data_IF_155109856600
#
_entry.id   IF_155109856600
#
_cell.length_a   1.000
_cell.length_b   1.000
_cell.length_c   1.000
_cell.angle_alpha   90.00
_cell.angle_beta   90.00
_cell.angle_gamma   90.00
#
_symmetry.space_group_name_H-M   'P 1'
#
loop_
_entity.id
_entity.type
_entity.pdbx_description
1 polymer ?
#
# COMPACT_ATOMS: atom_id res chain seq x y z
N UNK A 1 -18.86 -18.89 -11.72
CA UNK A 1 -17.42 -19.70 -11.15
C UNK A 1 -16.48 -19.46 -12.28
N UNK A 2 -17.05 -20.24 -13.41
CA UNK A 2 -15.80 -20.23 -14.34
C UNK A 2 -15.43 -18.89 -14.77
N UNK A 3 -15.77 -17.62 -14.75
CA UNK A 3 -15.88 -16.45 -14.65
C UNK A 3 -14.95 -15.71 -13.57
N UNK A 4 -14.97 -16.60 -12.63
CA UNK A 4 -13.79 -16.02 -11.41
C UNK A 4 -12.54 -16.79 -11.53
N UNK A 5 -12.23 -17.32 -12.33
CA UNK A 5 -11.36 -18.15 -11.88
C UNK A 5 -10.73 -18.51 -13.57
N UNK A 6 -10.07 -17.45 -14.05
CA UNK A 6 -10.27 -17.32 -15.29
C UNK A 6 -9.05 -18.53 -16.02
N UNK A 7 -8.55 -19.36 -15.17
CA UNK A 7 -7.83 -20.58 -15.99
C UNK A 7 -8.06 -21.62 -15.32
N UNK A 8 -8.90 -21.97 -14.66
CA UNK A 8 -9.36 -23.44 -14.03
C UNK A 8 -11.04 -23.34 -14.64
N UNK A 9 -11.67 -23.90 -15.87
CA UNK A 9 -12.58 -24.02 -16.52
C UNK A 9 -13.42 -25.15 -16.14
N UNK A 10 -12.50 -26.69 -15.30
CA UNK A 10 -12.69 -27.91 -14.52
C UNK A 10 -12.47 -27.74 -13.35
N UNK A 11 -13.12 -27.15 -12.20
CA UNK A 11 -13.02 -27.33 -11.33
C UNK A 11 -13.47 -28.79 -10.60
N UNK A 12 -12.99 -29.86 -9.47
CA UNK A 12 -13.21 -30.70 -9.30
C UNK A 12 -13.86 -30.25 -7.66
N UNK A 13 -14.81 -30.75 -7.46
CA UNK A 13 -15.58 -31.11 -6.30
C UNK A 13 -14.94 -30.05 -4.67
N UNK A 14 -13.64 -30.26 -4.50
CA UNK A 14 -12.97 -29.75 -3.74
C UNK A 14 -13.08 -27.82 -3.51
N UNK A 15 -12.42 -28.06 -5.31
CA UNK A 15 -12.46 -26.45 -5.73
C UNK A 15 -13.61 -25.62 -5.89
N UNK A 16 -14.51 -26.53 -6.28
CA UNK A 16 -15.73 -25.41 -6.14
C UNK A 16 -16.38 -25.22 -4.77
N UNK A 17 -16.10 -26.23 -3.55
CA UNK A 17 -16.34 -25.93 -2.30
C UNK A 17 -15.83 -25.12 -1.56
N UNK A 18 -14.70 -24.97 -2.56
CA UNK A 18 -13.53 -23.62 -1.60
C UNK A 18 -13.82 -22.21 -2.25
N UNK A 19 -14.02 -22.32 -3.49
CA UNK A 19 -14.54 -21.08 -4.46
C UNK A 19 -15.88 -20.78 -3.84
N UNK A 20 -16.82 -21.65 -3.56
CA UNK A 20 -18.45 -21.24 -3.06
C UNK A 20 -18.04 -20.56 -1.76
N UNK A 21 -17.40 -21.28 -0.90
CA UNK A 21 -17.84 -20.71 0.80
C UNK A 21 -16.69 -19.29 0.48
N UNK A 22 -15.42 -18.87 -0.27
CA UNK A 22 -14.86 -17.66 -0.70
C UNK A 22 -16.05 -16.76 -0.86
N UNK A 23 -16.79 -17.13 -1.98
CA UNK A 23 -18.05 -16.06 -2.54
C UNK A 23 -18.77 -15.65 -1.30
N UNK A 24 -18.86 -16.52 -0.79
CA UNK A 24 -20.36 -16.41 0.31
C UNK A 24 -19.73 -15.32 1.23
N UNK A 25 -18.52 -15.44 1.84
CA UNK A 25 -17.77 -14.56 2.71
C UNK A 25 -17.78 -13.30 1.94
N UNK A 26 -16.92 -13.39 1.06
CA UNK A 26 -17.00 -12.28 -0.07
C UNK A 26 -18.31 -11.57 -0.05
N UNK A 27 -18.93 -11.74 -0.27
CA UNK A 27 -20.45 -11.38 -0.19
C UNK A 27 -20.75 -10.55 1.23
N UNK A 28 -20.71 -11.54 2.09
CA UNK A 28 -21.16 -10.83 3.67
C UNK A 28 -20.21 -9.94 3.90
N UNK A 29 -18.52 -9.84 3.37
CA UNK A 29 -18.01 -8.93 4.15
C UNK A 29 -17.66 -7.60 2.92
N UNK A 30 -18.39 -7.50 2.20
CA UNK A 30 -18.49 -6.44 1.11
C UNK A 30 -19.55 -5.50 2.19
N UNK A 31 -19.08 -4.62 2.59
CA UNK A 31 -19.45 -3.42 2.86
C UNK A 31 -20.11 -2.75 1.59
N UNK A 32 -21.80 -2.39 1.57
CA UNK A 32 -22.85 -2.12 0.43
C UNK A 32 -22.15 -0.16 0.50
N UNK A 33 -21.53 0.15 -0.50
CA UNK A 33 -21.79 1.30 -1.06
C UNK A 33 -23.04 1.82 -0.48
N UNK A 34 -23.03 3.65 -0.17
CA UNK A 34 -24.08 3.57 0.25
C UNK A 34 -25.02 4.38 -0.81
N UNK A 35 -25.03 3.96 -1.79
CA UNK A 35 -26.02 4.49 -3.43
C UNK A 35 -26.70 2.80 -3.47
N UNK A 36 -26.99 2.06 -2.36
CA UNK A 36 -27.50 0.74 -2.56
C UNK A 36 -29.01 1.14 -1.09
N UNK A 37 -29.97 0.50 -2.13
CA UNK A 37 -30.99 0.56 -0.62
C UNK A 37 -30.92 -0.28 0.10
N UNK A 38 -30.66 -0.40 1.41
CA UNK A 38 -30.42 -1.31 2.30
C UNK A 38 -31.25 -0.97 3.64
N UNK A 39 -31.86 -1.39 4.40
CA UNK A 39 -32.74 -1.21 5.62
C UNK A 39 -31.52 -1.95 6.13
N UNK A 40 -31.65 -1.46 8.04
CA UNK A 40 -30.44 -1.58 8.66
C UNK A 40 -30.62 -3.35 8.99
N UNK A 41 -29.58 -4.00 8.52
CA UNK A 41 -29.33 -5.27 8.50
C UNK A 41 -28.39 -5.57 10.15
N UNK A 42 -29.32 -6.15 11.07
CA UNK A 42 -28.53 -6.73 12.12
C UNK A 42 -27.45 -7.25 12.51
N UNK A 43 -26.65 -7.57 11.20
CA UNK A 43 -25.58 -8.48 10.93
C UNK A 43 -25.90 -9.88 11.61
N UNK A 44 -26.96 -10.79 12.57
CA UNK A 44 -27.33 -11.63 12.76
C UNK A 44 -27.15 -12.55 12.09
N UNK A 45 -26.89 -12.46 10.33
CA UNK A 45 -26.62 -13.35 9.74
C UNK A 45 -25.12 -13.65 9.53
N UNK A 46 -24.27 -12.83 10.19
CA UNK A 46 -22.68 -12.93 10.72
C UNK A 46 -22.48 -14.40 11.33
N UNK A 47 -23.52 -14.13 12.44
CA UNK A 47 -23.07 -14.95 13.36
C UNK A 47 -23.32 -16.62 12.97
N UNK A 48 -24.35 -16.31 12.39
CA UNK A 48 -25.07 -18.08 11.95
C UNK A 48 -24.00 -18.43 10.47
N UNK A 49 -22.83 -17.31 10.63
CA UNK A 49 -21.55 -17.64 9.55
C UNK A 49 -20.78 -18.50 10.28
N UNK A 50 -20.91 -18.52 11.72
CA UNK A 50 -19.87 -19.26 12.61
C UNK A 50 -20.13 -21.05 12.27
N UNK A 51 -21.78 -21.27 12.37
CA UNK A 51 -21.90 -22.36 12.17
C UNK A 51 -21.51 -23.18 10.93
N UNK A 52 -21.58 -22.42 9.45
CA UNK A 52 -20.82 -23.05 8.60
C UNK A 52 -19.21 -23.16 8.63
N UNK A 53 -18.30 -23.06 9.63
CA UNK A 53 -16.90 -23.22 9.60
C UNK A 53 -16.62 -24.47 10.92
N UNK A 54 -18.03 -24.25 11.90
CA UNK A 54 -18.23 -25.74 12.81
C UNK A 54 -18.04 -26.63 12.18
N UNK A 55 -16.99 -27.81 12.26
CA UNK A 55 -17.19 -28.85 11.83
C UNK A 55 -17.67 -29.48 13.04
N UNK A 56 -18.54 -30.80 13.31
CA UNK A 56 -19.38 -31.19 14.34
C UNK A 56 -17.63 -31.85 15.42
N UNK A 57 -17.09 -30.96 16.26
CA UNK A 57 -16.50 -31.40 17.00
C UNK A 57 -17.44 -32.01 18.14
N UNK A 58 -17.35 -33.32 19.03
CA UNK A 58 -18.31 -33.46 19.88
C UNK A 58 -17.36 -32.74 21.41
N UNK A 59 -18.58 -32.41 22.14
CA UNK A 59 -18.42 -32.19 23.70
C UNK A 59 -17.65 -30.83 24.16
N UNK A 60 -18.85 -30.11 24.76
CA UNK A 60 -18.52 -29.96 26.67
C UNK A 60 -17.62 -28.38 27.21
N UNK A 61 -18.33 -27.64 27.37
CA UNK A 61 -18.48 -26.66 28.62
C UNK A 61 -18.13 -25.22 28.54
N UNK A 62 -19.11 -24.02 28.42
CA UNK A 62 -19.11 -22.96 29.36
C UNK A 62 -17.77 -22.65 30.01
N UNK A 63 -17.06 -22.06 29.84
CA UNK A 63 -16.57 -20.49 30.86
C UNK A 63 -17.00 -19.24 30.92
N UNK A 64 -17.31 -18.48 31.57
CA UNK A 64 -17.69 -17.14 31.82
C UNK A 64 -16.50 -16.03 31.46
N UNK A 65 -16.34 -15.37 30.56
CA UNK A 65 -15.71 -14.48 30.98
C UNK A 65 -15.53 -12.95 31.64
N UNK A 66 -14.39 -12.97 32.53
CA UNK A 66 -14.91 -11.57 33.30
C UNK A 66 -14.09 -10.77 32.50
N UNK A 67 -14.67 -9.55 32.71
CA UNK A 67 -13.92 -7.95 32.03
C UNK A 67 -12.94 -7.61 33.05
N UNK A 68 -11.88 -7.09 32.49
CA UNK A 68 -10.60 -6.37 33.35
C UNK A 68 -10.74 -4.81 32.96
N UNK A 69 -10.40 -3.93 33.79
CA UNK A 69 -10.50 -2.32 33.50
C UNK A 69 -9.51 -1.94 32.83
N UNK A 70 -9.50 -0.88 31.78
CA UNK A 70 -8.84 -0.78 31.00
C UNK A 70 -8.13 1.05 30.68
N UNK A 71 -6.84 1.08 31.81
CA UNK A 71 -5.98 2.36 32.18
C UNK A 71 -4.96 2.19 31.58
N UNK A 72 -4.63 0.98 31.66
CA UNK A 72 -2.83 1.22 31.54
C UNK A 72 -2.46 0.61 29.75
N UNK A 73 -3.52 0.20 29.14
CA UNK A 73 -3.70 -0.80 27.98
C UNK A 73 -3.72 0.23 26.61
N UNK A 74 -3.75 1.66 26.91
CA UNK A 74 -3.94 2.51 26.09
C UNK A 74 -2.67 3.29 25.63
N UNK A 75 -1.93 3.34 26.44
CA UNK A 75 -0.17 3.92 25.99
C UNK A 75 0.59 2.87 25.45
N UNK A 76 0.12 2.10 25.29
CA UNK A 76 1.03 0.74 24.39
C UNK A 76 0.61 0.61 23.50
N UNK A 77 -0.63 0.49 22.98
CA UNK A 77 -1.47 0.68 22.15
C UNK A 77 -1.51 1.65 21.14
N UNK A 78 -1.05 2.86 21.41
CA UNK A 78 -0.99 3.97 20.53
C UNK A 78 0.43 3.77 19.77
N UNK A 79 1.68 3.81 20.73
CA UNK A 79 3.09 3.11 20.65
C UNK A 79 3.14 1.93 19.38
N UNK A 80 2.81 1.12 19.73
CA UNK A 80 2.65 -0.24 18.71
C UNK A 80 1.54 -0.05 17.40
N UNK A 81 1.15 1.02 17.56
CA UNK A 81 -0.23 1.42 16.39
C UNK A 81 0.79 2.37 15.65
N UNK A 82 1.51 2.98 16.02
CA UNK A 82 2.82 3.95 15.15
C UNK A 82 3.38 3.16 14.38
N UNK A 83 4.49 2.40 14.86
CA UNK A 83 4.98 1.72 14.93
C UNK A 83 4.86 0.51 13.28
N UNK A 84 3.19 -0.11 13.46
CA UNK A 84 2.89 -0.62 12.92
C UNK A 84 2.53 0.11 11.53
N UNK A 85 1.87 1.52 11.69
CA UNK A 85 1.42 1.94 10.48
C UNK A 85 3.15 2.79 9.57
N UNK A 86 4.46 2.90 10.41
CA UNK A 86 4.88 3.11 9.92
C UNK A 86 5.73 2.21 9.15
N UNK A 87 5.69 0.76 9.78
CA UNK A 87 6.40 -0.61 9.11
C UNK A 87 5.30 -0.37 7.36
N UNK A 88 4.06 -0.78 7.57
CA UNK A 88 3.55 -0.27 6.33
C UNK A 88 3.47 0.69 5.39
N UNK A 89 4.25 2.00 5.73
CA UNK A 89 4.22 2.84 4.64
C UNK A 89 5.77 2.95 4.39
N UNK A 90 6.53 1.79 5.38
CA UNK A 90 8.04 1.51 4.80
C UNK A 90 7.96 0.42 3.36
N UNK A 91 6.88 -0.36 3.65
CA UNK A 91 6.73 -1.53 2.80
C UNK A 91 6.10 -0.69 1.58
N UNK A 92 5.22 0.07 1.45
CA UNK A 92 4.31 0.24 0.47
C UNK A 92 5.06 1.56 -0.40
N UNK A 93 6.39 2.04 0.23
CA UNK A 93 6.95 2.58 -0.28
C UNK A 93 8.50 2.04 -1.47
N UNK A 94 8.56 0.67 -0.26
CA UNK A 94 9.65 -0.41 -1.23
C UNK A 94 8.72 -0.81 -2.75
N UNK A 95 7.38 -1.19 -2.39
CA UNK A 95 6.71 -1.58 -3.71
C UNK A 95 6.85 -0.44 -4.59
N UNK A 96 6.19 0.81 -4.01
CA UNK A 96 6.30 1.43 -5.30
C UNK A 96 7.65 2.07 -5.83
N UNK A 97 8.48 2.35 -4.62
CA UNK A 97 9.66 2.49 -5.45
C UNK A 97 10.34 1.25 -6.35
N UNK A 98 10.16 0.28 -6.29
CA UNK A 98 10.57 -0.94 -7.28
C UNK A 98 9.54 -0.68 -8.41
N UNK A 99 8.49 -0.17 -8.81
CA UNK A 99 7.89 0.20 -10.26
C UNK A 99 8.55 0.77 -10.83
N UNK A 100 9.14 2.39 -10.09
CA UNK A 100 9.75 3.38 -10.37
C UNK A 100 11.01 2.97 -10.99
N UNK A 101 12.15 2.09 -10.30
CA UNK A 101 12.92 1.89 -10.71
C UNK A 101 12.95 0.82 -11.72
N UNK A 102 11.88 -0.57 -12.09
CA UNK A 102 11.96 -1.29 -13.40
C UNK A 102 11.37 -0.23 -14.61
N UNK A 103 11.05 0.94 -13.97
CA UNK A 103 10.59 1.96 -15.85
C UNK A 103 11.79 2.56 -16.27
N UNK A 104 12.60 2.71 -15.06
CA UNK A 104 14.17 3.50 -15.24
C UNK A 104 14.92 2.77 -16.31
N UNK A 105 15.49 0.81 -15.51
CA UNK A 105 15.82 -0.08 -16.32
C UNK A 105 15.35 -0.67 -17.31
N UNK A 106 14.15 -0.58 -17.37
CA UNK A 106 13.78 -0.42 -18.86
C UNK A 106 14.15 0.13 -20.17
N UNK A 107 14.66 1.51 -19.89
CA UNK A 107 15.09 2.18 -20.72
C UNK A 107 17.07 2.30 -20.28
N UNK A 108 17.76 1.08 -19.60
CA UNK A 108 18.88 1.78 -19.59
C UNK A 108 19.69 0.29 -18.82
N UNK A 109 20.15 -0.33 -19.58
CA UNK A 109 20.77 -1.66 -20.09
C UNK A 109 22.33 -1.63 -18.57
N UNK A 110 22.33 -1.05 -17.66
CA UNK A 110 23.23 -0.61 -17.01
C UNK A 110 23.92 -1.77 -16.25
N UNK A 111 24.29 -2.37 -16.07
CA UNK A 111 24.67 -3.51 -14.66
C UNK A 111 25.18 -2.93 -13.04
N UNK A 112 25.74 -1.62 -13.46
CA UNK A 112 25.86 -0.74 -12.37
C UNK A 112 24.77 -0.41 -11.63
N UNK A 113 24.00 0.73 -12.57
CA UNK A 113 22.85 1.80 -12.20
C UNK A 113 21.56 0.21 -11.70
N UNK A 114 21.64 -0.78 -12.33
CA UNK A 114 21.10 -1.60 -11.39
C UNK A 114 21.08 -2.48 -9.90
N UNK A 115 22.63 -2.47 -10.29
CA UNK A 115 23.18 -3.10 -8.91
C UNK A 115 23.05 -2.08 -7.72
N UNK A 116 23.30 -0.34 -7.61
CA UNK A 116 22.88 0.24 -7.20
C UNK A 116 21.35 0.66 -7.01
N UNK A 117 20.33 0.44 -7.52
CA UNK A 117 19.09 1.02 -7.82
C UNK A 117 18.33 -0.76 -6.81
N UNK A 118 18.87 -1.55 -7.32
CA UNK A 118 18.35 -3.29 -6.61
C UNK A 118 19.05 -3.87 -5.50
N UNK A 119 18.34 -4.70 -4.69
CA UNK A 119 19.12 -5.57 -3.97
C UNK A 119 18.64 -6.63 -4.80
N UNK A 120 19.99 -8.08 -4.88
CA UNK A 120 20.17 -9.19 -5.36
C UNK A 120 19.56 -9.99 -4.75
N UNK A 121 19.45 -9.45 -3.34
CA UNK A 121 18.91 -10.72 -2.73
C UNK A 121 17.71 -10.51 -2.57
N UNK A 122 17.01 -11.57 -3.23
CA UNK A 122 15.69 -12.11 -3.17
C UNK A 122 14.78 -13.14 -2.30
N UNK A 123 16.27 -13.12 -1.58
CA UNK A 123 16.09 -13.96 -0.07
C UNK A 123 14.83 -13.44 1.01
N UNK A 124 14.11 -14.31 1.01
CA UNK A 124 12.69 -14.24 2.17
C UNK A 124 13.84 -13.59 3.73
N UNK A 125 14.23 -12.67 3.74
CA UNK A 125 14.20 -12.29 5.49
C UNK A 125 13.11 -11.23 5.71
N UNK A 126 12.78 -11.62 6.93
CA UNK A 126 11.62 -10.71 7.84
C UNK A 126 11.53 -9.59 7.73
N UNK A 127 12.81 -9.48 8.47
CA UNK A 127 13.66 -7.67 8.31
C UNK A 127 13.41 -7.17 7.14
N UNK A 128 13.57 -7.81 5.90
CA UNK A 128 13.66 -7.05 4.86
C UNK A 128 12.10 -5.94 4.23
N UNK A 129 13.17 -4.51 4.31
CA UNK A 129 12.13 -3.38 3.55
C UNK A 129 11.37 -4.15 2.90
N UNK A 130 11.88 -5.16 1.28
CA UNK A 130 10.89 -5.59 0.49
C UNK A 130 10.49 -6.88 0.81
N UNK A 131 10.14 -7.46 1.97
CA UNK A 131 9.51 -8.43 2.57
C UNK A 131 7.77 -8.69 2.32
N UNK A 132 7.21 -6.78 2.09
CA UNK A 132 5.88 -7.22 1.09
C UNK A 132 5.49 -7.59 -0.41
N UNK A 133 7.27 -7.00 -1.37
CA UNK A 133 7.31 -7.21 -2.08
C UNK A 133 7.34 -9.10 -2.75
N UNK A 134 8.23 -9.44 -2.07
CA UNK A 134 8.28 -10.91 -1.65
C UNK A 134 6.88 -12.04 -1.85
N UNK A 135 6.32 -11.09 -0.58
CA UNK A 135 4.72 -11.66 -0.33
C UNK A 135 4.34 -11.96 -1.42
N UNK A 136 3.66 -10.85 -2.61
CA UNK A 136 3.11 -10.59 -3.43
C UNK A 136 3.92 -11.24 -4.50
N UNK A 137 4.94 -11.44 -4.75
CA UNK A 137 5.57 -12.42 -5.53
C UNK A 137 4.81 -13.58 -5.70
N UNK A 138 4.29 -13.93 -7.31
CA UNK A 138 3.81 -15.80 -7.19
C UNK A 138 4.63 -16.48 -7.02
N UNK A 139 5.43 -17.39 -6.22
CA UNK A 139 6.23 -18.37 -6.28
C UNK A 139 5.96 -19.16 -7.23
N UNK A 140 5.12 -19.66 -8.12
CA UNK A 140 4.89 -20.33 -9.49
C UNK A 140 5.51 -19.70 -10.47
N UNK A 141 5.81 -18.59 -10.83
CA UNK A 141 6.46 -17.72 -12.18
C UNK A 141 7.57 -17.87 -12.19
N UNK A 142 7.88 -18.33 -13.09
CA UNK A 142 9.25 -19.09 -13.44
C UNK A 142 10.48 -16.95 -13.47
N UNK A 143 10.02 -16.31 -14.18
CA UNK A 143 10.46 -15.09 -13.89
C UNK A 143 9.97 -14.33 -13.21
N UNK A 144 10.82 -13.61 -12.00
CA UNK A 144 10.45 -12.52 -11.04
C UNK A 144 9.84 -11.46 -11.50
N UNK A 145 8.82 -10.64 -11.42
CA UNK A 145 8.24 -9.58 -12.54
C UNK A 145 8.49 -8.28 -11.83
N UNK A 146 8.76 -8.42 -10.58
CA UNK A 146 8.80 -7.34 -9.66
C UNK A 146 10.20 -7.45 -9.37
N UNK A 147 10.41 -6.16 -9.34
CA UNK A 147 11.73 -5.39 -8.20
C UNK A 147 11.85 -5.14 -7.27
N UNK A 148 13.20 -5.32 -6.25
CA UNK A 148 13.85 -5.15 -5.37
C UNK A 148 14.50 -4.43 -5.27
N UNK A 149 14.06 -2.94 -4.83
CA UNK A 149 14.88 -2.06 -4.89
C UNK A 149 15.64 -2.20 -3.28
N UNK A 150 16.74 -1.06 -3.45
CA UNK A 150 17.83 -1.11 -2.56
C UNK A 150 16.98 -0.08 -1.46
N UNK A 151 17.66 -0.48 -0.19
CA UNK A 151 17.19 0.33 0.30
C UNK A 151 17.55 2.25 0.37
N UNK A 152 18.55 2.46 0.16
CA UNK A 152 18.87 3.69 -0.45
C UNK A 152 18.07 4.25 -1.44
N UNK A 153 17.89 3.56 -2.62
CA UNK A 153 16.31 3.92 -3.44
C UNK A 153 14.93 4.22 -2.74
N UNK A 154 14.76 3.47 -1.35
CA UNK A 154 13.20 3.16 -0.58
C UNK A 154 13.27 4.70 -0.04
N UNK A 155 14.76 4.68 0.81
CA UNK A 155 14.44 5.67 1.33
C UNK A 155 14.53 7.27 0.85
N UNK A 156 15.27 7.39 0.19
CA UNK A 156 15.38 8.70 -1.24
C UNK A 156 14.17 8.87 -1.78
N UNK A 157 13.29 7.97 -2.50
CA UNK A 157 11.83 7.48 -2.57
C UNK A 157 10.93 8.47 -1.52
N UNK A 158 10.92 8.41 -0.47
CA UNK A 158 10.43 8.81 0.99
C UNK A 158 10.77 10.17 0.78
N UNK A 159 12.06 10.42 0.91
CA UNK A 159 12.27 11.89 1.38
C UNK A 159 11.71 12.90 0.08
N UNK A 160 11.68 12.44 -1.28
CA UNK A 160 11.29 13.30 -2.30
C UNK A 160 10.06 13.27 -2.25
N UNK A 161 8.85 12.05 -1.86
CA UNK A 161 7.33 12.16 -1.26
C UNK A 161 7.17 13.01 -0.46
N UNK A 162 7.89 12.64 0.52
CA UNK A 162 7.43 13.65 1.87
C UNK A 162 7.54 15.23 1.63
N UNK A 163 8.69 15.56 0.37
CA UNK A 163 9.26 17.37 0.34
C UNK A 163 8.11 17.74 -0.44
N UNK A 164 7.53 16.54 -1.86
CA UNK A 164 6.94 17.11 -2.70
C UNK A 164 5.38 17.19 -2.23
N UNK A 165 4.67 15.98 -1.10
CA UNK A 165 3.56 16.63 -0.16
C UNK A 165 3.55 17.65 0.62
N UNK A 166 4.51 18.13 0.83
CA UNK A 166 4.79 19.33 2.15
C UNK A 166 4.54 20.27 0.96
N UNK A 167 4.74 20.60 -0.25
CA UNK A 167 4.89 21.44 -1.06
C UNK A 167 3.66 21.52 -1.89
N UNK A 168 2.97 20.25 -1.88
CA UNK A 168 1.79 20.57 -2.29
C UNK A 168 0.74 21.15 -1.31
N UNK A 169 0.74 20.27 -0.28
CA UNK A 169 0.25 21.48 1.23
C UNK A 169 0.17 22.45 1.28
N UNK A 170 1.58 23.42 1.10
CA UNK A 170 1.35 25.12 1.22
C UNK A 170 1.43 25.42 0.08
N UNK A 171 1.29 25.37 -1.41
CA UNK A 171 1.40 25.80 -2.75
C UNK A 171 0.98 25.35 -3.74
N UNK A 172 -0.14 24.58 -3.34
CA UNK A 172 -0.90 24.04 -4.44
C UNK A 172 -1.74 24.59 -5.70
N UNK A 173 -1.79 25.85 -6.29
CA UNK A 173 -1.90 26.89 -6.99
C UNK A 173 -0.66 27.64 -7.93
N UNK A 174 0.35 27.01 -7.47
CA UNK A 174 1.73 28.03 -7.86
C UNK A 174 1.49 27.11 -9.50
N UNK A 175 1.96 27.44 -10.66
CA UNK A 175 2.75 27.20 -12.04
C UNK A 175 3.87 26.02 -11.58
N UNK A 176 4.11 25.35 -12.75
CA UNK A 176 4.97 24.34 -12.80
C UNK A 176 5.70 23.89 -11.79
N UNK A 177 4.77 23.06 -10.47
CA UNK A 177 5.16 22.86 -9.88
C UNK A 177 6.32 21.54 -9.69
N UNK A 178 6.22 20.76 -10.89
CA UNK A 178 7.11 19.93 -11.02
C UNK A 178 8.17 20.27 -10.48
N UNK A 179 8.68 21.54 -11.90
CA UNK A 179 9.75 21.98 -12.01
C UNK A 179 10.23 22.72 -10.91
N UNK A 180 9.48 23.18 -10.12
CA UNK A 180 10.12 24.07 -8.59
C UNK A 180 10.29 22.68 -7.43
N UNK A 181 9.91 22.07 -7.44
CA UNK A 181 9.58 20.78 -6.54
C UNK A 181 11.39 20.02 -6.92
N UNK A 182 11.04 19.80 -8.25
CA UNK A 182 12.47 19.32 -9.10
C UNK A 182 14.09 20.27 -8.99
N UNK A 183 13.75 21.67 -8.25
CA UNK A 183 14.74 22.29 -8.50
C UNK A 183 15.35 21.91 -6.83
N UNK A 184 14.19 22.56 -5.93
CA UNK A 184 14.62 22.48 -4.56
C UNK A 184 14.83 20.96 -3.70
N UNK A 185 14.67 19.89 -4.46
CA UNK A 185 15.44 18.75 -4.21
C UNK A 185 16.79 18.68 -4.62
N UNK A 186 17.06 19.18 -5.83
CA UNK A 186 18.43 19.09 -6.41
C UNK A 186 19.41 20.33 -5.75
N UNK A 187 18.96 20.95 -5.34
CA UNK A 187 19.81 22.30 -4.57
C UNK A 187 20.21 21.50 -2.72
N UNK A 188 18.92 20.61 -2.31
CA UNK A 188 19.30 20.12 -1.42
C UNK A 188 20.33 18.86 -0.79
N UNK A 189 19.74 17.69 -1.94
CA UNK A 189 19.84 16.41 -1.49
C UNK A 189 21.24 16.12 -3.37
N UNK A 190 22.20 15.58 -2.52
CA UNK A 190 22.58 14.85 -3.46
C UNK A 190 22.16 13.35 -3.83
N UNK A 191 22.37 13.13 -4.89
CA UNK A 191 22.14 11.55 -5.59
C UNK A 191 23.55 10.43 -5.33
N UNK A 192 23.79 10.41 -4.19
CA UNK A 192 24.96 9.68 -3.92
C UNK A 192 24.79 7.72 -4.15
N UNK A 193 23.57 7.68 -3.64
CA UNK A 193 23.15 6.09 -3.88
C UNK A 193 23.14 5.33 -5.80
N UNK A 194 23.80 6.40 -6.16
CA UNK A 194 23.70 6.05 -7.94
C UNK A 194 25.55 6.15 -8.05
N UNK A 195 26.50 5.35 -8.07
CA UNK A 195 27.38 5.43 -8.30
C UNK A 195 28.17 5.22 -9.60
N UNK A 196 27.18 4.93 -10.68
CA UNK A 196 27.30 5.19 -11.97
C UNK A 196 27.71 6.45 -12.75
N UNK A 197 29.01 6.41 -13.04
CA UNK A 197 29.77 7.50 -13.68
C UNK A 197 28.75 8.01 -14.97
N UNK A 198 28.60 6.88 -15.37
CA UNK A 198 28.08 7.20 -16.94
C UNK A 198 26.72 7.71 -16.91
N UNK A 199 26.02 7.46 -16.08
CA UNK A 199 24.58 7.23 -16.15
C UNK A 199 23.63 8.11 -14.99
N UNK A 200 24.81 8.33 -14.07
CA UNK A 200 24.47 8.69 -12.79
C UNK A 200 23.30 10.12 -12.93
N UNK A 201 23.37 11.14 -13.72
CA UNK A 201 22.62 12.33 -13.92
C UNK A 201 21.44 11.84 -14.77
N UNK A 202 21.18 11.17 -15.77
CA UNK A 202 20.33 10.78 -16.58
C UNK A 202 19.52 9.69 -15.59
N UNK A 203 20.02 8.78 -14.57
CA UNK A 203 19.27 7.82 -13.70
C UNK A 203 18.62 8.84 -12.96
N UNK A 204 19.18 9.56 -12.17
CA UNK A 204 19.15 10.38 -11.15
C UNK A 204 17.38 11.88 -11.52
N UNK A 205 18.01 11.83 -12.48
CA UNK A 205 16.64 13.03 -13.31
C UNK A 205 15.69 12.11 -13.53
N UNK A 206 15.57 10.83 -14.23
CA UNK A 206 14.76 9.62 -14.74
C UNK A 206 13.74 10.02 -12.79
N UNK A 207 14.78 9.44 -11.97
CA UNK A 207 14.03 8.74 -10.97
C UNK A 207 13.19 9.61 -10.62
N UNK A 208 14.36 11.28 -9.93
CA UNK A 208 13.06 12.12 -9.53
C UNK A 208 11.93 12.83 -10.20
N UNK A 209 11.84 12.62 -11.63
CA UNK A 209 10.76 12.79 -12.35
C UNK A 209 9.98 12.38 -12.12
N UNK A 210 9.83 10.78 -12.29
CA UNK A 210 9.11 9.32 -11.95
C UNK A 210 8.75 9.67 -10.80
N UNK A 211 9.26 9.89 -9.48
CA UNK A 211 8.46 10.23 -8.48
C UNK A 211 7.87 11.42 -8.49
N UNK A 212 7.48 11.99 -8.73
CA UNK A 212 7.45 13.48 -8.39
C UNK A 212 5.68 13.11 -9.17
N UNK A 213 5.86 12.62 -10.41
CA UNK A 213 4.67 12.75 -11.23
C UNK A 213 4.06 11.62 -10.27
N UNK A 214 4.73 10.78 -9.99
CA UNK A 214 3.20 9.73 -9.19
C UNK A 214 3.43 10.37 -7.71
N UNK A 215 3.88 11.30 -7.32
CA UNK A 215 3.57 11.68 -5.86
C UNK A 215 2.61 12.79 -5.82
N UNK A 216 2.10 13.64 -7.30
CA UNK A 216 1.89 14.99 -7.90
C UNK A 216 0.01 14.48 -8.21
N UNK A 217 0.34 13.17 -8.77
CA UNK A 217 -0.84 12.23 -9.46
C UNK A 217 -1.77 11.88 -7.95
N UNK A 218 -0.82 10.44 -7.06
CA UNK A 218 -1.42 10.53 -6.22
C UNK A 218 -2.10 11.36 -5.27
N UNK A 219 -1.57 12.96 -4.98
CA UNK A 219 -1.87 13.54 -4.25
C UNK A 219 -3.59 14.51 -4.89
N UNK A 220 -3.50 14.85 -5.97
CA UNK A 220 -4.53 14.93 -7.01
C UNK A 220 -5.65 13.59 -6.47
N UNK A 221 -5.55 12.93 -6.54
CA UNK A 221 -6.35 11.73 -6.43
C UNK A 221 -6.71 11.63 -5.13
N UNK A 222 -5.76 11.55 -4.38
CA UNK A 222 -6.75 11.22 -2.89
C UNK A 222 -7.55 13.07 -2.70
N UNK A 223 -7.09 14.61 -3.15
CA UNK A 223 -7.84 15.15 -3.08
C UNK A 223 -9.32 15.29 -3.91
N UNK A 224 -9.41 14.97 -5.14
CA UNK A 224 -10.44 13.71 -5.57
C UNK A 224 -11.36 13.12 -4.89
N UNK A 225 -11.18 12.61 -4.52
CA UNK A 225 -11.65 11.23 -3.68
C UNK A 225 -12.13 11.94 -2.36
N UNK A 226 -11.13 13.06 -1.89
CA UNK A 226 -12.28 13.53 -0.51
C UNK A 226 -13.04 14.49 -0.87
N UNK A 227 -13.01 15.12 -2.00
CA UNK A 227 -14.19 15.65 -2.78
C UNK A 227 -15.62 15.27 -2.93
N UNK A 228 -15.41 13.88 -3.34
CA UNK A 228 -16.12 13.62 -4.31
C UNK A 228 -17.14 12.34 -2.74
N UNK A 229 -16.80 12.55 -1.67
CA UNK A 229 -17.17 11.85 -0.27
C UNK A 229 -16.61 9.83 -0.84
N UNK A 230 -15.75 10.24 -1.40
CA UNK A 230 -15.68 8.36 -1.70
C UNK A 230 -14.65 7.91 -0.71
N UNK A 231 -13.75 8.88 -0.18
CA UNK A 231 -12.69 7.96 1.17
C UNK A 231 -12.93 8.18 2.39
N UNK A 232 -14.08 7.41 2.88
CA UNK A 232 -14.82 7.44 4.45
C UNK A 232 -13.84 7.37 5.25
N UNK A 233 -12.66 6.35 5.18
CA UNK A 233 -11.77 5.97 6.48
C UNK A 233 -10.68 7.72 6.52
N UNK A 234 -10.66 8.45 5.68
CA UNK A 234 -10.25 9.60 6.22
C UNK A 234 -10.91 10.80 6.33
N UNK A 235 -12.36 10.37 6.04
CA UNK A 235 -13.22 11.47 6.66
C UNK A 235 -13.17 11.30 8.38
N UNK A 236 -13.03 10.20 8.84
CA UNK A 236 -13.47 9.74 10.09
C UNK A 236 -12.49 10.41 11.28
N UNK A 237 -11.00 10.84 10.12
CA UNK A 237 -9.50 10.76 10.83
C UNK A 237 -9.55 12.31 10.92
N UNK A 238 -9.14 13.14 12.21
CA UNK A 238 -9.00 14.49 12.82
C UNK A 238 -7.65 15.20 12.54
N UNK A 239 -6.78 14.20 12.12
CA UNK A 239 -5.95 15.01 11.91
C UNK A 239 -4.87 14.62 10.33
N UNK A 240 -5.88 15.58 9.30
CA UNK A 240 -5.59 15.23 7.88
C UNK A 240 -4.82 16.55 7.68
N UNK A 241 -3.82 16.78 6.90
CA UNK A 241 -2.95 17.73 6.35
C UNK A 241 -4.09 18.64 5.75
N UNK A 242 -3.43 20.40 5.90
CA UNK A 242 -4.82 21.58 5.47
C UNK A 242 -5.22 21.53 4.88
N UNK A 243 -4.69 20.93 3.61
CA UNK A 243 -5.44 21.10 1.89
C UNK A 243 -6.34 19.84 2.08
N UNK A 244 -6.25 18.85 2.56
CA UNK A 244 -6.70 18.00 3.14
C UNK A 244 -8.06 17.93 3.75
N UNK A 245 -7.99 18.60 4.80
CA UNK A 245 -9.41 19.29 5.65
C UNK A 245 -9.90 20.43 4.63
N UNK A 246 -9.36 21.36 4.45
CA UNK A 246 -10.11 22.43 3.29
C UNK A 246 -10.92 21.59 2.29
N UNK A 247 -10.63 20.63 1.87
CA UNK A 247 -11.54 19.39 1.00
C UNK A 247 -12.40 18.91 1.21
N UNK A 248 -12.00 18.71 3.14
CA UNK A 248 -13.25 17.54 3.32
C UNK A 248 -14.43 18.69 3.75
N UNK A 249 -14.39 20.51 4.46
CA UNK A 249 -15.12 20.83 4.63
C UNK A 249 -15.65 21.91 3.21
N UNK A 250 -15.82 21.50 2.41
CA UNK A 250 -16.41 22.04 0.90
C UNK A 250 -17.77 21.47 0.67
#
# INVERSE_FOLDING_TARGET
MRVYNFRNTNPNCQTFKSTFRSLLITRFIKFHSDSYNCEEDSGEQLLKLKSLFCTKEKSDNTKQIHLFESSELSSWVESESSAKQETINVHSRAYTAGWVIRNILKNNNCRQCEADLTNRESNYDKSSINNWIYLKEFKSIKEKKLIYPSEHAVRFFGIITQKANKYLETKPQQSYIIKNIKTLIKSKYLFDFINCELHKDAVSEHFLTLTLRLTVFNWRNVINKILKGTDVLRLENKALPQMQLKALNK
#
